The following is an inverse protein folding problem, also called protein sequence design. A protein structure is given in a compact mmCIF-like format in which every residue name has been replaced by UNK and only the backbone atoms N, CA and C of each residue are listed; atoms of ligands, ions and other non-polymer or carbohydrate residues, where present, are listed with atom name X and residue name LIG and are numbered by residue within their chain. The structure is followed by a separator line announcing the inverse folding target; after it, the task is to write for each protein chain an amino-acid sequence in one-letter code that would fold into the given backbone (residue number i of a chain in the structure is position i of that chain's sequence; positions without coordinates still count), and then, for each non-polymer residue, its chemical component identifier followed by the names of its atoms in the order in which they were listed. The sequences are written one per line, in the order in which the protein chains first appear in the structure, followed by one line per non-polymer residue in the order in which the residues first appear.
data_IF_682963520294
#
_entry.id   IF_682963520294
#
_cell.length_a   1.000
_cell.length_b   1.000
_cell.length_c   1.000
_cell.angle_alpha   90.00
_cell.angle_beta   90.00
_cell.angle_gamma   90.00
#
_symmetry.space_group_name_H-M   'P 1'
#
loop_
_entity.id
_entity.type
_entity.pdbx_description
1 polymer ?
#
# COMPACT_ATOMS: atom_id res chain seq x y z
N UNK A 1 6.60 -17.84 -31.78
CA UNK A 1 7.65 -17.47 -31.01
C UNK A 1 7.51 -15.89 -30.10
N UNK A 2 7.11 -16.51 -28.90
CA UNK A 2 7.04 -15.63 -28.13
C UNK A 2 8.42 -14.74 -27.61
N UNK A 3 8.47 -13.84 -27.94
CA UNK A 3 9.91 -12.79 -27.80
C UNK A 3 10.28 -12.55 -25.93
N UNK A 4 11.93 -13.20 -25.92
CA UNK A 4 12.37 -12.82 -24.51
C UNK A 4 12.18 -11.28 -24.00
N UNK A 5 11.84 -10.43 -25.21
CA UNK A 5 11.43 -8.67 -24.16
C UNK A 5 10.06 -8.67 -23.80
N UNK A 6 8.52 -9.61 -24.64
CA UNK A 6 7.76 -9.48 -23.76
C UNK A 6 7.34 -10.20 -22.68
N UNK A 7 8.40 -11.42 -22.50
CA UNK A 7 8.17 -12.26 -21.39
C UNK A 7 8.96 -11.01 -20.18
N UNK A 8 9.85 -10.14 -20.23
CA UNK A 8 10.49 -9.44 -19.16
C UNK A 8 10.09 -8.36 -19.09
N UNK A 9 9.14 -7.96 -20.12
CA UNK A 9 8.14 -6.57 -19.65
C UNK A 9 6.71 -7.49 -19.29
N UNK A 10 6.12 -8.25 -19.11
CA UNK A 10 5.36 -8.73 -18.23
C UNK A 10 5.28 -9.06 -16.90
N UNK A 11 6.84 -9.76 -16.61
CA UNK A 11 6.79 -10.13 -15.08
C UNK A 11 7.53 -8.80 -14.33
N UNK A 12 7.97 -7.65 -15.38
CA UNK A 12 7.75 -6.22 -14.40
C UNK A 12 6.40 -5.76 -14.12
N UNK A 13 5.40 -5.71 -14.79
CA UNK A 13 3.74 -5.20 -15.06
C UNK A 13 3.30 -6.03 -13.11
N UNK A 14 3.67 -7.44 -13.65
CA UNK A 14 3.34 -8.21 -12.28
C UNK A 14 3.75 -7.55 -10.74
N UNK A 15 5.12 -7.56 -10.75
CA UNK A 15 5.56 -6.98 -9.67
C UNK A 15 4.81 -5.86 -9.19
N UNK A 16 4.29 -4.60 -9.66
CA UNK A 16 3.22 -3.74 -9.44
C UNK A 16 2.15 -3.92 -8.83
N UNK A 17 1.86 -5.39 -8.69
CA UNK A 17 0.43 -5.21 -8.23
C UNK A 17 -0.71 -4.28 -6.85
N UNK A 18 0.68 -4.34 -5.86
CA UNK A 18 0.04 -3.84 -4.19
C UNK A 18 -0.02 -2.23 -4.55
N UNK A 19 -0.08 -1.90 -5.71
CA UNK A 19 -0.10 0.16 -6.07
C UNK A 19 -1.15 -0.22 -6.73
N UNK A 20 -1.87 1.17 -6.67
CA UNK A 20 -2.70 1.91 -7.94
C UNK A 20 -2.78 3.29 -7.78
N UNK A 21 -3.32 3.62 -8.55
CA UNK A 21 -3.64 5.24 -8.90
C UNK A 21 -4.79 5.69 -8.97
N UNK A 22 -5.35 6.43 -8.60
CA UNK A 22 -6.19 7.50 -8.61
C UNK A 22 -6.11 9.42 -8.99
N UNK A 23 -7.11 9.94 -10.07
CA UNK A 23 -7.45 10.85 -10.05
C UNK A 23 -7.72 11.56 -8.80
N UNK A 24 -6.96 12.75 -8.04
CA UNK A 24 -7.53 13.57 -7.43
C UNK A 24 -8.69 13.98 -6.94
N UNK A 25 -9.28 13.18 -5.90
CA UNK A 25 -11.24 13.26 -5.56
C UNK A 25 -11.02 15.38 -5.48
N UNK A 26 -12.41 15.31 -6.22
CA UNK A 26 -12.92 17.16 -5.41
C UNK A 26 -12.78 17.42 -4.74
N UNK A 27 -12.35 18.60 -4.19
CA UNK A 27 -11.87 19.14 -2.95
C UNK A 27 -13.47 19.17 -2.24
N UNK A 28 -13.95 19.48 -1.25
CA UNK A 28 -14.69 19.83 -0.67
C UNK A 28 -15.04 21.06 -0.27
N UNK A 29 -15.61 21.92 -0.29
CA UNK A 29 -16.32 23.51 -0.69
C UNK A 29 -15.31 24.12 0.97
N UNK A 30 -15.23 23.43 1.78
CA UNK A 30 -14.58 23.51 3.73
C UNK A 30 -13.26 23.85 3.65
N UNK A 31 -12.52 23.12 2.61
CA UNK A 31 -11.17 22.49 2.40
C UNK A 31 -10.49 23.36 1.10
N UNK A 32 -11.05 24.01 0.03
CA UNK A 32 -10.73 24.53 -0.61
C UNK A 32 -9.36 25.19 -0.77
N UNK A 33 -9.21 25.77 0.78
CA UNK A 33 -8.35 26.78 0.66
C UNK A 33 -7.08 26.46 1.02
N UNK A 34 -7.04 25.16 1.45
CA UNK A 34 -5.87 24.14 1.63
C UNK A 34 -5.31 23.74 0.23
N UNK A 35 -4.00 23.81 0.17
CA UNK A 35 -3.16 23.20 -1.31
C UNK A 35 -2.83 21.74 -0.81
N UNK A 36 -2.90 21.26 -1.78
CA UNK A 36 -2.91 19.56 -1.71
C UNK A 36 -3.93 18.79 -2.12
N UNK A 37 -3.83 17.65 -2.01
CA UNK A 37 -4.79 16.10 -2.14
C UNK A 37 -5.33 16.06 -1.09
N UNK A 38 -7.17 16.35 -1.05
CA UNK A 38 -8.10 15.48 -0.57
C UNK A 38 -7.70 14.19 -0.37
N UNK A 39 -8.18 14.14 0.85
CA UNK A 39 -8.39 12.27 1.27
C UNK A 39 -9.27 11.62 2.32
N UNK A 40 -10.06 10.77 1.55
CA UNK A 40 -11.34 11.18 2.34
C UNK A 40 -11.22 10.08 3.95
N UNK A 41 -9.97 9.44 3.60
CA UNK A 41 -9.99 8.31 5.15
C UNK A 41 -9.76 9.43 6.55
N UNK A 42 -8.83 10.61 6.31
CA UNK A 42 -8.69 11.54 6.75
C UNK A 42 -9.49 12.78 7.21
N UNK A 43 -10.23 12.60 6.07
CA UNK A 43 -11.35 14.20 5.91
C UNK A 43 -10.27 15.14 6.08
N UNK A 44 -9.49 15.34 5.42
CA UNK A 44 -8.30 16.31 5.15
C UNK A 44 -7.68 16.17 4.05
N UNK A 45 -7.31 17.77 3.87
CA UNK A 45 -6.25 17.59 2.69
C UNK A 45 -4.72 17.98 3.17
N UNK A 46 -4.22 17.09 2.29
CA UNK A 46 -2.58 16.15 2.35
C UNK A 46 -1.70 17.13 2.05
N UNK A 47 -0.74 18.04 1.95
CA UNK A 47 0.08 18.78 0.79
C UNK A 47 0.91 17.79 0.02
N UNK A 48 1.06 18.28 -1.00
CA UNK A 48 1.56 17.64 -2.46
C UNK A 48 3.39 16.99 -1.92
N UNK A 49 3.52 16.07 -2.41
CA UNK A 49 4.47 15.38 -2.08
C UNK A 49 5.12 14.42 -0.58
N UNK A 50 3.77 14.38 0.25
CA UNK A 50 3.23 14.41 1.46
C UNK A 50 2.71 12.99 1.59
N UNK A 51 2.82 12.02 2.49
CA UNK A 51 2.26 10.90 2.30
C UNK A 51 1.20 10.79 4.05
N UNK A 52 -0.15 9.85 3.84
CA UNK A 52 -0.63 9.45 5.33
C UNK A 52 -0.55 8.13 4.82
N UNK A 53 -0.38 7.72 6.45
CA UNK A 53 -1.30 6.17 7.05
C UNK A 53 -1.97 6.22 7.66
N UNK A 54 -3.59 6.12 7.25
CA UNK A 54 -5.23 6.58 8.37
C UNK A 54 -5.25 5.11 8.95
N UNK A 55 -5.22 5.00 9.93
CA UNK A 55 -5.78 3.90 11.10
C UNK A 55 -6.75 3.71 10.88
N UNK A 56 -7.39 2.08 10.81
CA UNK A 56 -8.36 1.73 10.24
C UNK A 56 -8.66 1.00 9.00
N UNK A 57 -7.09 1.70 7.93
CA UNK A 57 -7.15 1.10 6.37
C UNK A 57 -6.15 0.88 6.44
N UNK A 58 -5.55 -0.34 6.08
CA UNK A 58 -3.91 -0.55 6.44
C UNK A 58 -3.63 -0.36 4.58
N UNK A 59 -3.15 1.16 4.34
CA UNK A 59 -2.69 1.48 3.26
C UNK A 59 -2.26 2.65 3.59
N UNK A 60 -1.02 3.42 2.56
CA UNK A 60 -0.39 4.72 2.63
C UNK A 60 -1.03 5.02 1.39
N UNK A 61 -0.96 6.61 1.08
CA UNK A 61 -1.42 7.28 0.41
C UNK A 61 -0.48 8.36 0.23
N UNK A 62 -0.12 8.50 -0.74
CA UNK A 62 0.70 9.07 -1.22
C UNK A 62 0.24 10.34 -2.04
N UNK A 63 0.01 12.17 -1.62
CA UNK A 63 -0.16 12.64 -2.51
C UNK A 63 0.37 13.64 -3.47
N UNK A 64 0.65 13.00 -5.21
CA UNK A 64 1.09 13.62 -6.08
C UNK A 64 0.30 14.35 -6.44
N UNK A 65 1.25 15.53 -7.39
CA UNK A 65 0.58 16.71 -8.33
C UNK A 65 -0.48 16.76 -8.89
N UNK A 66 -0.80 15.57 -9.49
CA UNK A 66 -1.52 15.36 -10.43
C UNK A 66 -2.51 14.20 -10.60
N UNK A 67 -1.82 13.08 -9.59
CA UNK A 67 -2.60 12.06 -8.86
C UNK A 67 -2.62 11.23 -7.33
N UNK A 68 -3.38 10.61 -7.13
CA UNK A 68 -2.99 10.11 -5.77
C UNK A 68 -2.27 8.94 -5.98
N UNK A 69 -1.27 8.29 -5.17
CA UNK A 69 -0.74 6.72 -4.88
C UNK A 69 -1.45 6.92 -4.10
N UNK A 70 -1.63 5.00 -3.77
CA UNK A 70 -2.12 3.92 -2.81
C UNK A 70 -0.99 3.03 -2.88
N UNK A 71 -0.67 2.18 -1.61
CA UNK A 71 -0.06 0.98 -1.72
C UNK A 71 -0.44 0.25 -0.45
N UNK A 72 -1.09 -1.03 -0.74
CA UNK A 72 -1.30 -1.63 0.52
C UNK A 72 -0.43 -3.00 0.77
N UNK A 73 -0.75 -3.69 1.63
CA UNK A 73 0.06 -4.67 1.84
C UNK A 73 -0.06 -5.63 0.37
N UNK A 74 1.69 -6.36 0.30
CA UNK A 74 1.76 -7.21 -0.69
C UNK A 74 1.66 -8.89 -0.74
N UNK A 75 1.03 -9.36 -1.02
CA UNK A 75 0.43 -10.99 -1.35
C UNK A 75 1.36 -11.71 -0.77
N UNK A 76 1.18 -12.09 0.67
CA UNK A 76 2.84 -13.69 1.10
C UNK A 76 1.29 -14.54 1.12
N UNK A 77 2.51 -15.84 0.87
CA UNK A 77 1.50 -16.81 1.18
C UNK A 77 3.25 -17.61 1.86
N UNK A 78 2.63 -18.38 2.96
CA UNK A 78 3.45 -19.72 3.40
C UNK A 78 3.29 -20.66 2.90
N UNK A 79 4.37 -21.00 1.65
CA UNK A 79 4.76 -22.48 1.62
C UNK A 79 4.23 -24.09 2.67
N UNK A 80 3.68 -25.32 2.19
CA UNK A 80 3.12 -25.73 3.44
C UNK A 80 4.40 -26.70 4.05
N UNK A 81 4.20 -27.47 5.25
CA UNK A 81 5.27 -28.03 6.07
C UNK A 81 6.77 -26.92 6.34
N UNK A 82 6.28 -25.96 6.72
CA UNK A 82 7.20 -25.03 7.27
C UNK A 82 6.35 -24.97 8.61
N UNK A 83 7.08 -24.40 10.06
CA UNK A 83 6.91 -24.00 11.48
C UNK A 83 6.86 -22.73 11.19
N UNK A 84 5.98 -22.05 10.12
CA UNK A 84 5.67 -20.34 9.86
C UNK A 84 4.33 -20.30 10.04
N UNK A 85 4.38 -18.74 9.84
CA UNK A 85 2.30 -18.59 10.07
C UNK A 85 2.47 -17.41 9.20
N UNK A 86 1.39 -17.31 9.18
CA UNK A 86 1.19 -15.43 9.02
C UNK A 86 0.33 -14.96 9.50
N UNK A 87 0.94 -13.91 10.34
CA UNK A 87 -0.12 -12.42 11.20
C UNK A 87 -1.37 -12.20 10.90
N UNK A 88 -2.38 -11.87 10.99
CA UNK A 88 -3.55 -11.64 11.31
C UNK A 88 -2.94 -9.81 10.66
N UNK A 89 -3.58 -9.09 9.91
CA UNK A 89 -3.83 -7.51 9.69
C UNK A 89 -4.23 -6.87 10.53
N UNK A 90 -2.89 -5.71 11.45
CA UNK A 90 -3.23 -5.02 12.81
C UNK A 90 -3.97 -4.03 12.14
N UNK A 91 -5.02 -3.59 11.84
CA UNK A 91 -5.93 -2.03 12.05
C UNK A 91 -5.93 -1.25 12.86
N UNK A 92 -5.72 -1.26 14.20
CA UNK A 92 -5.15 -0.46 14.96
C UNK A 92 -3.29 0.21 14.93
N UNK A 93 -2.82 -0.06 13.92
CA UNK A 93 -1.48 0.62 13.33
C UNK A 93 -1.49 0.91 12.03
N UNK A 94 -0.49 2.00 11.39
CA UNK A 94 -0.02 3.06 10.40
C UNK A 94 0.48 1.71 9.54
N UNK A 95 -0.16 1.70 8.37
CA UNK A 95 1.03 1.25 7.00
C UNK A 95 2.31 1.97 7.39
N UNK A 96 3.41 0.96 7.26
CA UNK A 96 3.52 -0.50 7.19
C UNK A 96 2.82 -2.00 8.55
N UNK A 97 3.03 -1.10 9.68
CA UNK A 97 3.10 -2.07 10.65
C UNK A 97 1.81 -2.62 10.72
N UNK A 98 1.01 -2.64 10.10
CA UNK A 98 -0.56 -2.73 10.15
C UNK A 98 -0.20 -4.20 9.46
N UNK A 99 0.41 -4.72 8.44
CA UNK A 99 0.88 -5.68 7.33
C UNK A 99 0.42 -7.19 8.18
N UNK A 100 0.23 -7.86 7.74
CA UNK A 100 0.86 -9.30 7.93
C UNK A 100 2.29 -9.66 7.75
N UNK A 101 2.74 -10.11 8.94
CA UNK A 101 4.07 -10.97 8.66
C UNK A 101 4.27 -12.30 8.81
N UNK A 102 5.32 -12.68 8.38
CA UNK A 102 5.62 -14.30 8.34
C UNK A 102 6.52 -14.41 9.69
N UNK A 103 5.64 -14.92 10.48
CA UNK A 103 6.37 -15.80 12.31
C UNK A 103 6.70 -16.83 11.88
N UNK A 104 8.06 -17.84 12.12
CA UNK A 104 8.22 -18.67 12.30
C UNK A 104 8.57 -19.30 13.57
N UNK A 105 8.30 -20.44 14.50
CA UNK A 105 8.01 -21.06 15.67
C UNK A 105 9.85 -21.04 16.00
N UNK A 106 10.49 -21.79 14.57
CA UNK A 106 12.04 -21.79 14.99
C UNK A 106 13.30 -20.52 14.93
N UNK A 107 12.42 -19.73 15.22
CA UNK A 107 13.79 -18.29 15.05
C UNK A 107 14.39 -18.41 16.74
N UNK A 108 14.88 -19.41 17.14
CA UNK A 108 15.74 -19.27 18.35
C UNK A 108 16.36 -21.20 18.30
N UNK A 109 16.88 -21.17 17.12
CA UNK A 109 17.59 -22.47 17.11
C UNK A 109 19.28 -21.39 16.48
N UNK A 110 20.08 -20.92 17.47
CA UNK A 110 21.29 -20.46 17.24
C UNK A 110 22.43 -21.55 17.74
#
# INVERSE_FOLDING_TARGET
MVSRTLILLAVVGYCSAATWLGKLPPKPLNLAHKFGCYVKEVDDVIPFGQYVSPIGSCLRIDCGRSMIYYASCGVAAVAGDTDCYLTEENLEKPYPDCCPQIKCIDENKL
#
